data_IF_022350137985
#
_entry.id   IF_022350137985
#
_cell.length_a   1.000
_cell.length_b   1.000
_cell.length_c   1.000
_cell.angle_alpha   90.00
_cell.angle_beta   90.00
_cell.angle_gamma   90.00
#
_symmetry.space_group_name_H-M   'P 1'
#
loop_
_entity.id
_entity.type
_entity.pdbx_description
1 polymer ?
#
# COMPACT_ATOMS: atom_id res chain seq x y z
N UNK A 1 -13.85 7.73 27.96
CA UNK A 1 -14.17 7.03 27.18
C UNK A 1 -14.41 7.60 25.91
N UNK A 2 -14.89 9.08 26.01
CA UNK A 2 -15.41 9.76 24.28
C UNK A 2 -13.76 10.03 23.82
N UNK A 3 -12.85 10.42 24.40
CA UNK A 3 -11.58 10.48 23.24
C UNK A 3 -10.93 9.40 22.54
N UNK A 4 -11.69 8.20 22.89
CA UNK A 4 -11.56 7.35 22.17
C UNK A 4 -12.57 7.34 20.74
N UNK A 5 -13.44 7.08 20.97
CA UNK A 5 -14.22 7.42 19.88
C UNK A 5 -14.10 9.05 18.81
N UNK A 6 -13.67 9.83 19.57
CA UNK A 6 -13.29 11.23 18.29
C UNK A 6 -11.99 11.29 17.41
N UNK A 7 -11.06 10.28 18.51
CA UNK A 7 -10.02 9.74 17.12
C UNK A 7 -10.63 8.78 16.32
N UNK A 8 -11.53 7.76 16.58
CA UNK A 8 -12.02 6.82 15.57
C UNK A 8 -12.86 7.83 14.27
N UNK A 9 -13.21 8.66 14.67
CA UNK A 9 -14.16 9.45 13.71
C UNK A 9 -13.72 10.33 12.75
N UNK A 10 -11.92 11.15 13.17
CA UNK A 10 -11.22 12.01 12.32
C UNK A 10 -10.81 10.72 11.64
N UNK A 11 -10.42 9.78 12.07
CA UNK A 11 -9.45 8.03 11.12
C UNK A 11 -10.20 8.23 10.26
N UNK A 12 -11.38 8.10 10.11
CA UNK A 12 -13.05 7.75 9.41
C UNK A 12 -12.86 8.47 8.61
N UNK A 13 -12.76 9.83 8.95
CA UNK A 13 -12.79 11.34 7.73
C UNK A 13 -11.44 11.49 6.65
N UNK A 14 -10.40 11.52 7.58
CA UNK A 14 -9.09 10.86 6.60
C UNK A 14 -9.50 10.24 5.35
N UNK A 15 -9.64 8.75 6.11
CA UNK A 15 -9.97 7.81 5.44
C UNK A 15 -10.79 8.08 4.14
N UNK A 16 -11.88 8.46 4.07
CA UNK A 16 -13.05 8.98 3.38
C UNK A 16 -12.52 10.32 2.05
N UNK A 17 -11.76 11.27 2.95
CA UNK A 17 -11.27 12.35 2.45
C UNK A 17 -10.15 11.65 1.15
N UNK A 18 -9.18 11.06 2.04
CA UNK A 18 -8.16 10.06 0.95
C UNK A 18 -8.80 9.37 -0.35
N UNK A 19 -10.26 8.57 -0.13
CA UNK A 19 -10.29 7.99 -1.04
C UNK A 19 -11.11 9.16 -1.98
N UNK A 20 -11.59 9.89 -1.85
CA UNK A 20 -12.54 10.80 -2.49
C UNK A 20 -11.18 11.71 -3.48
N UNK A 21 -10.41 12.26 -2.49
CA UNK A 21 -8.78 12.88 -3.84
C UNK A 21 -8.51 11.58 -4.83
N UNK A 22 -8.20 10.29 -4.13
CA UNK A 22 -7.55 9.33 -5.53
C UNK A 22 -8.68 9.25 -6.01
N UNK A 23 -10.31 9.10 -6.03
CA UNK A 23 -10.67 9.21 -7.08
C UNK A 23 -11.39 10.22 -7.83
N UNK A 24 -11.15 11.43 -7.30
CA UNK A 24 -11.23 12.61 -8.45
C UNK A 24 -9.87 12.81 -9.05
N UNK A 25 -8.52 12.01 -8.80
CA UNK A 25 -7.29 12.09 -9.43
C UNK A 25 -7.49 10.76 -10.75
N UNK A 26 -8.27 9.98 -10.42
CA UNK A 26 -8.60 8.71 -10.93
C UNK A 26 -9.30 9.35 -12.21
N UNK A 27 -10.81 10.11 -12.04
CA UNK A 27 -11.42 10.52 -13.05
C UNK A 27 -10.96 11.69 -13.83
N UNK A 28 -9.79 12.94 -13.39
CA UNK A 28 -9.15 13.74 -14.08
C UNK A 28 -8.16 12.82 -15.16
N UNK A 29 -7.45 11.46 -14.72
CA UNK A 29 -6.32 10.93 -15.78
C UNK A 29 -7.48 9.82 -16.39
N UNK A 30 -8.54 9.35 -16.57
CA UNK A 30 -8.93 8.87 -17.50
C UNK A 30 -10.31 9.36 -17.85
N UNK A 31 -10.34 10.79 -17.69
CA UNK A 31 -11.97 11.56 -18.01
C UNK A 31 -13.14 11.00 -18.33
N UNK A 32 -12.90 10.23 -17.06
CA UNK A 32 -14.22 9.73 -16.95
C UNK A 32 -15.51 10.59 -15.85
N UNK A 33 -16.67 11.25 -16.27
CA UNK A 33 -17.38 11.91 -15.51
C UNK A 33 -17.85 12.11 -14.29
N UNK A 34 -18.46 12.02 -13.16
CA UNK A 34 -18.17 12.23 -11.97
C UNK A 34 -19.93 12.12 -11.81
N UNK A 35 -20.71 11.87 -12.80
CA UNK A 35 -22.07 11.86 -12.60
C UNK A 35 -22.48 10.70 -12.66
N UNK A 36 -21.96 9.56 -12.62
CA UNK A 36 -22.75 8.66 -12.70
C UNK A 36 -22.61 7.82 -11.32
N UNK A 37 -22.40 8.36 -10.48
CA UNK A 37 -22.30 7.42 -8.69
C UNK A 37 -23.24 8.37 -7.75
N UNK A 38 -24.38 8.96 -8.35
CA UNK A 38 -25.39 9.68 -7.24
C UNK A 38 -26.24 9.37 -8.08
N UNK A 39 -27.05 8.21 -8.11
CA UNK A 39 -28.67 7.99 -8.14
C UNK A 39 -28.55 6.24 -8.22
N UNK A 40 -28.90 5.70 -6.55
CA UNK A 40 -29.37 4.83 -6.34
C UNK A 40 -30.24 4.72 -5.23
N UNK A 41 -31.15 5.61 -4.35
CA UNK A 41 -32.02 5.59 -3.75
C UNK A 41 -33.15 6.73 -3.94
N UNK A 42 -34.58 5.79 -3.89
CA UNK A 42 -35.53 6.31 -3.68
C UNK A 42 -36.62 6.38 -5.47
N UNK A 43 -37.61 5.67 -5.50
CA UNK A 43 -38.34 5.37 -6.51
C UNK A 43 -39.61 6.54 -6.05
N UNK A 44 -39.94 7.21 -7.36
CA UNK A 44 -41.67 6.98 -7.64
C UNK A 44 -41.96 8.05 -9.13
N UNK A 45 -42.48 7.55 -9.77
CA UNK A 45 -43.39 8.58 -10.64
C UNK A 45 -42.95 9.31 -11.63
N UNK A 46 -43.05 8.49 -13.17
CA UNK A 46 -43.33 9.31 -14.16
C UNK A 46 -42.32 10.46 -15.21
N UNK A 47 -42.51 9.81 -16.40
CA UNK A 47 -42.46 10.70 -17.66
C UNK A 47 -41.65 11.51 -18.72
N UNK A 48 -41.22 11.27 -19.14
CA UNK A 48 -39.63 11.45 -20.58
C UNK A 48 -41.24 12.38 -21.62
N UNK A 49 -40.36 13.05 -22.14
CA UNK A 49 -39.16 12.78 -23.15
C UNK A 49 -37.95 13.57 -23.51
N UNK A 50 -36.99 12.70 -23.89
CA UNK A 50 -35.79 13.00 -24.70
C UNK A 50 -36.10 14.52 -25.37
N UNK A 51 -34.44 14.93 -25.83
CA UNK A 51 -33.80 15.23 -26.56
C UNK A 51 -32.65 15.33 -26.59
N UNK A 52 -31.46 14.15 -27.52
CA UNK A 52 -30.30 14.30 -27.59
C UNK A 52 -29.76 15.37 -28.65
N UNK A 53 -28.74 16.52 -28.11
CA UNK A 53 -27.80 17.40 -29.15
C UNK A 53 -26.52 17.18 -28.09
N UNK A 54 -25.12 16.69 -28.92
CA UNK A 54 -24.26 16.79 -28.42
C UNK A 54 -23.90 17.95 -29.54
N UNK A 55 -22.76 19.03 -29.00
CA UNK A 55 -22.42 20.06 -29.09
C UNK A 55 -20.95 20.01 -28.63
N UNK A 56 -20.08 19.68 -29.20
CA UNK A 56 -18.49 19.87 -29.08
C UNK A 56 -18.60 21.49 -28.88
N UNK A 57 -17.91 22.24 -28.22
CA UNK A 57 -17.12 23.35 -28.90
C UNK A 57 -16.76 24.04 -27.47
N UNK A 58 -15.06 23.86 -27.45
CA UNK A 58 -14.11 24.86 -26.50
C UNK A 58 -14.03 26.09 -27.55
N UNK A 59 -13.96 27.07 -26.77
CA UNK A 59 -13.87 28.17 -27.48
C UNK A 59 -12.19 28.77 -26.79
N UNK A 60 -10.91 27.82 -27.36
CA UNK A 60 -9.80 28.49 -27.42
C UNK A 60 -9.10 29.84 -27.63
N UNK A 61 -9.52 30.92 -27.18
CA UNK A 61 -9.64 32.67 -27.33
C UNK A 61 -7.92 32.77 -28.53
N UNK A 62 -8.23 32.81 -29.67
CA UNK A 62 -7.29 33.29 -30.43
C UNK A 62 -7.78 34.51 -30.55
N UNK A 63 -6.96 35.61 -30.05
CA UNK A 63 -6.83 36.86 -30.13
C UNK A 63 -6.20 37.23 -31.45
N UNK A 64 -7.20 37.51 -32.21
CA UNK A 64 -6.69 38.43 -33.43
C UNK A 64 -6.82 39.63 -33.33
N UNK A 65 -5.56 40.30 -33.64
CA UNK A 65 -5.27 41.53 -34.13
C UNK A 65 -4.46 41.79 -35.27
N UNK A 66 -5.67 41.89 -35.76
CA UNK A 66 -5.23 42.07 -37.71
C UNK A 66 -4.46 43.35 -37.97
N UNK A 67 -3.43 43.23 -38.71
CA UNK A 67 -2.82 44.80 -39.75
C UNK A 67 -2.29 43.98 -41.12
N UNK A 68 -3.22 44.73 -41.77
CA UNK A 68 -2.36 44.24 -43.22
C UNK A 68 -0.89 44.81 -43.66
N UNK A 69 -0.56 44.30 -44.73
CA UNK A 69 0.63 44.62 -45.00
C UNK A 69 1.61 43.31 -45.63
N UNK A 70 1.45 42.73 -47.18
CA UNK A 70 2.63 42.82 -47.99
C UNK A 70 3.75 42.83 -47.70
N UNK A 71 4.66 42.77 -46.79
CA UNK A 71 5.95 43.18 -47.30
C UNK A 71 6.91 42.25 -46.78
N UNK A 72 7.69 41.12 -47.37
CA UNK A 72 8.56 40.01 -46.89
C UNK A 72 9.86 40.89 -47.48
N UNK A 73 10.19 42.10 -46.39
CA UNK A 73 11.48 42.95 -46.43
C UNK A 73 12.18 42.11 -45.44
N UNK A 74 13.14 41.48 -46.27
CA UNK A 74 14.23 40.19 -45.73
C UNK A 74 14.59 41.83 -44.27
N UNK A 75 13.99 41.30 -42.96
CA UNK A 75 15.03 41.94 -41.71
C UNK A 75 16.04 41.38 -41.86
N UNK A 76 17.29 42.43 -41.66
CA UNK A 76 18.77 42.34 -42.56
C UNK A 76 18.93 42.37 -40.92
N UNK A 77 19.12 41.10 -40.18
CA UNK A 77 19.61 41.23 -39.05
C UNK A 77 20.88 42.14 -39.15
N UNK A 78 21.26 43.49 -38.25
CA UNK A 78 22.57 43.66 -38.07
C UNK A 78 23.92 43.03 -37.71
N UNK A 79 24.61 42.78 -38.37
CA UNK A 79 25.67 42.11 -38.28
C UNK A 79 26.68 42.82 -36.80
N UNK A 80 26.14 41.60 -36.17
CA UNK A 80 26.36 42.23 -34.51
C UNK A 80 27.49 42.18 -34.49
N UNK A 81 28.35 43.16 -33.94
CA UNK A 81 29.74 43.27 -33.40
C UNK A 81 30.23 41.84 -32.39
N UNK A 82 31.82 42.29 -33.34
CA UNK A 82 32.33 40.40 -32.46
C UNK A 82 32.11 41.00 -30.70
N UNK A 83 32.11 42.04 -30.53
CA UNK A 83 31.46 42.42 -28.94
C UNK A 83 30.53 41.15 -28.50
N UNK A 84 29.47 41.95 -29.59
CA UNK A 84 27.85 41.47 -28.95
C UNK A 84 27.68 39.94 -29.03
N UNK A 85 28.25 39.60 -29.99
CA UNK A 85 28.28 38.25 -29.97
C UNK A 85 28.88 37.66 -28.83
N UNK A 86 29.67 38.07 -28.46
CA UNK A 86 30.79 37.38 -27.16
C UNK A 86 29.80 37.42 -26.27
N UNK A 87 29.56 38.68 -25.56
CA UNK A 87 28.48 38.75 -24.89
C UNK A 87 27.25 37.84 -24.80
N UNK A 88 26.51 37.60 -26.21
CA UNK A 88 25.21 36.97 -26.17
C UNK A 88 25.73 35.32 -26.10
N UNK A 89 27.45 34.78 -26.47
CA UNK A 89 28.07 33.44 -25.72
C UNK A 89 27.87 33.12 -24.25
N UNK A 90 28.49 33.86 -23.53
CA UNK A 90 28.52 34.46 -22.07
C UNK A 90 27.17 34.11 -21.13
N UNK A 91 26.09 34.85 -22.19
CA UNK A 91 24.61 34.92 -21.47
C UNK A 91 24.11 33.36 -21.69
N UNK A 92 24.56 33.01 -23.10
CA UNK A 92 24.00 31.70 -23.41
C UNK A 92 24.81 30.55 -22.61
N UNK A 93 25.87 30.63 -22.10
CA UNK A 93 26.90 29.74 -20.93
C UNK A 93 25.85 29.94 -19.71
N UNK A 94 25.99 30.90 -19.18
CA UNK A 94 25.50 31.05 -18.14
C UNK A 94 24.13 30.59 -17.98
N UNK A 95 23.18 30.62 -18.82
CA UNK A 95 21.92 30.14 -19.09
C UNK A 95 21.97 28.87 -18.70
N UNK A 96 22.81 27.87 -19.71
CA UNK A 96 23.30 26.60 -19.35
C UNK A 96 23.70 26.26 -17.92
N UNK A 97 24.87 26.52 -17.50
CA UNK A 97 25.10 26.71 -15.84
C UNK A 97 24.21 26.45 -15.07
N UNK A 98 22.91 27.74 -14.97
CA UNK A 98 21.91 27.81 -14.31
C UNK A 98 21.20 26.56 -14.38
N UNK A 99 20.55 26.28 -15.66
CA UNK A 99 19.93 25.12 -15.74
C UNK A 99 20.20 23.59 -15.52
N UNK A 100 21.74 23.78 -15.68
CA UNK A 100 22.41 22.53 -15.20
C UNK A 100 22.31 22.28 -13.46
N UNK A 101 22.84 23.50 -13.06
CA UNK A 101 22.70 23.75 -11.69
C UNK A 101 21.24 23.16 -10.94
N UNK A 102 20.45 23.09 -11.45
CA UNK A 102 18.92 23.67 -11.31
C UNK A 102 18.61 21.78 -11.37
N UNK A 103 18.88 21.29 -12.51
CA UNK A 103 19.13 19.92 -12.78
C UNK A 103 19.99 19.09 -11.55
N UNK A 104 20.86 19.43 -11.06
CA UNK A 104 21.77 18.65 -10.10
C UNK A 104 21.26 18.59 -8.90
N UNK A 105 20.68 20.21 -8.49
CA UNK A 105 19.48 20.13 -7.34
C UNK A 105 18.53 19.04 -7.53
N UNK A 106 17.52 19.51 -8.24
CA UNK A 106 16.50 18.58 -8.44
C UNK A 106 16.72 17.14 -8.56
N UNK A 107 17.96 16.43 -8.55
CA UNK A 107 18.27 15.16 -8.77
C UNK A 107 18.72 15.02 -7.53
N UNK A 108 19.40 15.25 -6.93
CA UNK A 108 19.92 15.48 -5.48
C UNK A 108 18.84 15.06 -4.29
N UNK A 109 17.60 16.20 -4.88
CA UNK A 109 16.32 16.10 -3.40
C UNK A 109 15.61 14.72 -4.24
N UNK A 110 15.85 14.43 -5.69
CA UNK A 110 14.93 13.34 -5.68
C UNK A 110 15.62 12.28 -5.39
N UNK A 111 17.03 11.88 -4.89
CA UNK A 111 17.46 10.77 -4.58
C UNK A 111 17.64 11.10 -3.27
N UNK A 112 17.10 11.63 -2.16
CA UNK A 112 17.03 12.39 -0.55
C UNK A 112 15.81 11.87 -0.62
N UNK A 113 14.42 12.30 -1.18
CA UNK A 113 13.32 11.53 -1.05
C UNK A 113 13.21 9.75 -1.56
N UNK A 114 14.01 9.60 -2.21
CA UNK A 114 14.01 7.70 -2.38
C UNK A 114 14.66 7.70 -1.19
N UNK A 115 15.89 8.31 -0.88
CA UNK A 115 16.30 7.53 0.61
C UNK A 115 15.22 7.82 1.69
N UNK A 116 14.92 8.37 1.85
CA UNK A 116 13.60 8.36 3.29
C UNK A 116 12.49 7.94 3.08
N UNK A 117 12.35 7.25 2.14
CA UNK A 117 10.87 6.30 1.21
C UNK A 117 11.39 5.54 1.72
N UNK A 118 12.63 4.67 1.20
CA UNK A 118 13.17 3.39 1.60
C UNK A 118 13.88 3.41 3.17
N UNK A 119 14.25 4.16 4.19
CA UNK A 119 14.52 4.47 5.32
C UNK A 119 13.25 4.16 6.19
N UNK A 120 12.02 4.31 5.33
CA UNK A 120 10.70 4.77 6.27
C UNK A 120 10.09 3.31 6.07
N UNK A 121 9.99 2.45 5.14
CA UNK A 121 9.64 1.07 4.53
C UNK A 121 10.63 0.11 4.92
N UNK A 122 11.96 0.44 5.45
CA UNK A 122 12.71 -0.78 5.98
C UNK A 122 12.11 -0.69 7.34
N UNK A 123 12.50 0.15 8.03
CA UNK A 123 11.60 0.59 9.75
C UNK A 123 10.37 0.22 9.90
N UNK A 124 9.27 -0.08 8.88
CA UNK A 124 8.15 -0.68 8.82
C UNK A 124 8.21 -2.00 8.70
N UNK A 125 8.86 -2.21 7.42
CA UNK A 125 9.37 -3.27 7.47
C UNK A 125 9.72 -4.38 8.56
N UNK A 126 10.61 -3.62 9.44
CA UNK A 126 10.99 -4.26 10.80
C UNK A 126 10.12 -4.45 11.75
N UNK A 127 9.46 -3.61 12.06
CA UNK A 127 8.72 -3.75 13.24
C UNK A 127 7.35 -4.65 13.01
N UNK A 128 7.08 -4.66 11.02
CA UNK A 128 5.79 -5.77 10.96
C UNK A 128 5.97 -7.24 11.14
N UNK A 129 6.72 -7.64 11.10
CA UNK A 129 6.65 -9.02 11.40
C UNK A 129 6.33 -9.44 12.81
N UNK A 130 7.12 -8.58 13.79
CA UNK A 130 6.66 -8.63 15.01
C UNK A 130 5.56 -8.35 15.47
N UNK A 131 4.80 -7.69 15.13
CA UNK A 131 3.30 -7.08 15.13
C UNK A 131 2.46 -8.07 14.90
N UNK A 132 2.69 -8.56 13.71
CA UNK A 132 1.96 -9.94 12.86
C UNK A 132 1.76 -11.09 13.75
N UNK A 133 2.89 -11.60 14.39
CA UNK A 133 3.62 -12.43 15.78
C UNK A 133 2.52 -12.09 16.57
N UNK A 134 2.75 -10.77 17.24
CA UNK A 134 1.54 -10.38 18.36
C UNK A 134 0.18 -10.66 18.05
N UNK A 135 -0.39 -10.10 16.95
CA UNK A 135 -1.59 -10.28 16.22
C UNK A 135 -2.50 -11.84 16.42
N UNK A 136 -1.03 -12.28 15.81
CA UNK A 136 -1.31 -14.44 15.82
C UNK A 136 -1.46 -14.88 17.57
N UNK A 137 -0.36 -14.40 18.46
CA UNK A 137 -0.93 -14.69 19.53
C UNK A 137 -2.01 -14.36 20.43
N UNK A 138 -2.21 -12.91 20.29
CA UNK A 138 -3.89 -12.42 20.42
C UNK A 138 -4.91 -13.09 19.85
N UNK A 139 -5.21 -13.78 19.10
CA UNK A 139 -6.45 -14.27 18.14
C UNK A 139 -6.10 -15.66 18.76
N UNK A 140 -5.18 -16.14 18.96
CA UNK A 140 -4.79 -17.43 19.74
C UNK A 140 -5.46 -17.51 21.24
N UNK A 141 -5.04 -16.63 21.34
CA UNK A 141 -5.16 -16.65 23.13
C UNK A 141 -6.96 -16.31 23.47
N UNK A 142 -7.32 -15.50 22.44
CA UNK A 142 -8.45 -15.03 22.46
C UNK A 142 -9.82 -16.15 22.14
N UNK A 143 -9.28 -17.09 21.27
CA UNK A 143 -9.75 -18.58 20.91
C UNK A 143 -9.98 -19.54 22.06
N UNK A 144 -8.75 -19.81 22.57
CA UNK A 144 -8.58 -20.35 23.93
C UNK A 144 -9.25 -19.60 24.76
N UNK A 145 -9.65 -18.38 25.49
CA UNK A 145 -10.59 -18.14 26.07
C UNK A 145 -12.22 -18.38 25.97
N UNK A 146 -11.99 -18.34 24.05
CA UNK A 146 -13.77 -18.93 24.71
C UNK A 146 -13.98 -20.44 24.53
N UNK A 147 -13.00 -21.29 24.02
CA UNK A 147 -12.80 -22.52 24.36
C UNK A 147 -13.15 -23.04 26.03
N UNK A 148 -12.31 -22.05 26.82
CA UNK A 148 -12.58 -22.58 27.93
C UNK A 148 -13.83 -21.22 28.96
N UNK A 149 -14.18 -20.74 28.10
CA UNK A 149 -15.92 -20.31 28.46
C UNK A 149 -16.77 -21.39 28.04
N UNK A 150 -16.37 -21.93 26.90
CA UNK A 150 -17.68 -23.06 26.63
C UNK A 150 -17.48 -24.00 27.34
N UNK A 151 -16.38 -24.49 27.82
CA UNK A 151 -16.14 -25.92 29.15
C UNK A 151 -16.38 -25.23 30.27
N UNK A 152 -16.48 -24.35 31.04
CA UNK A 152 -16.99 -23.66 32.24
C UNK A 152 -18.54 -23.53 32.07
N UNK A 153 -19.38 -23.48 31.07
CA UNK A 153 -20.67 -23.68 30.51
C UNK A 153 -20.68 -24.95 30.78
N UNK A 154 -20.22 -25.75 30.14
CA UNK A 154 -20.22 -27.27 29.93
C UNK A 154 -20.66 -27.87 31.58
N UNK A 155 -19.47 -27.25 32.26
CA UNK A 155 -18.91 -27.94 33.95
C UNK A 155 -20.23 -27.27 34.49
N UNK A 156 -20.52 -25.73 34.50
CA UNK A 156 -21.71 -25.84 35.31
C UNK A 156 -23.40 -26.62 34.96
N UNK A 157 -23.29 -26.85 34.24
CA UNK A 157 -24.40 -27.81 33.56
C UNK A 157 -24.78 -29.00 34.59
N UNK A 158 -23.19 -29.49 34.70
CA UNK A 158 -23.11 -30.90 35.41
C UNK A 158 -24.04 -30.69 36.91
N UNK A 159 -24.60 -32.07 37.22
CA UNK A 159 -25.10 -31.97 38.41
C UNK A 159 -23.97 -32.76 39.80
N UNK A 160 -22.87 -33.08 39.11
CA UNK A 160 -21.53 -34.14 39.69
C UNK A 160 -20.80 -33.64 39.50
N UNK A 161 -19.99 -32.96 40.39
CA UNK A 161 -18.47 -32.76 40.44
C UNK A 161 -17.46 -33.16 39.57
N UNK A 162 -17.50 -34.37 40.11
CA UNK A 162 -16.72 -35.80 39.45
C UNK A 162 -16.81 -35.19 37.81
N UNK A 163 -17.89 -36.29 37.92
CA UNK A 163 -18.17 -35.82 35.58
C UNK A 163 -17.57 -34.38 35.34
N UNK A 164 -17.84 -33.52 36.06
CA UNK A 164 -17.36 -32.01 35.55
C UNK A 164 -16.22 -31.94 35.19
N UNK A 165 -15.18 -32.72 36.84
CA UNK A 165 -14.16 -32.51 36.74
C UNK A 165 -13.32 -33.54 35.59
N UNK A 166 -14.07 -34.81 35.26
CA UNK A 166 -13.59 -35.19 34.21
C UNK A 166 -14.01 -35.08 32.71
N UNK A 167 -14.75 -33.96 32.64
CA UNK A 167 -15.18 -33.58 31.51
C UNK A 167 -14.14 -32.78 30.76
N UNK A 168 -13.92 -31.18 31.91
CA UNK A 168 -12.80 -30.84 32.08
C UNK A 168 -11.39 -31.16 31.96
N UNK A 169 -10.94 -32.36 32.32
CA UNK A 169 -10.14 -32.78 31.75
C UNK A 169 -9.43 -33.14 30.59
N UNK A 170 -10.52 -33.87 30.26
CA UNK A 170 -10.62 -34.82 28.25
C UNK A 170 -10.62 -33.74 27.54
N UNK A 171 -11.52 -32.52 27.74
CA UNK A 171 -11.17 -31.37 26.68
C UNK A 171 -10.45 -30.22 27.30
N UNK A 172 -10.48 -29.94 28.22
CA UNK A 172 -9.32 -28.39 28.41
C UNK A 172 -7.84 -28.79 27.64
N UNK A 173 -7.38 -28.20 27.04
CA UNK A 173 -6.13 -27.82 26.61
C UNK A 173 -5.08 -27.52 27.62
N UNK A 174 -5.50 -27.37 28.70
CA UNK A 174 -4.52 -27.04 30.00
C UNK A 174 -4.51 -28.61 30.60
N UNK A 175 -4.98 -29.55 30.03
CA UNK A 175 -4.84 -30.96 31.28
C UNK A 175 -4.39 -32.11 29.72
N UNK A 176 -3.94 -31.48 28.84
CA UNK A 176 -3.27 -31.89 27.95
C UNK A 176 -1.87 -32.42 27.72
N UNK A 177 -1.72 -33.64 28.16
CA UNK A 177 -0.23 -34.24 28.65
C UNK A 177 0.76 -33.59 27.68
N UNK A 178 1.37 -32.97 27.49
CA UNK A 178 2.62 -32.38 26.59
C UNK A 178 3.59 -33.38 26.88
N UNK A 179 3.70 -34.78 25.70
CA UNK A 179 4.94 -35.04 25.48
C UNK A 179 5.56 -34.80 24.74
N UNK A 180 6.80 -34.20 25.85
CA UNK A 180 7.69 -33.43 24.78
C UNK A 180 8.62 -34.47 24.78
N UNK A 181 8.75 -34.34 23.34
CA UNK A 181 9.02 -35.37 22.29
C UNK A 181 10.80 -34.82 22.42
N UNK A 182 11.78 -36.13 22.93
CA UNK A 182 13.27 -36.00 23.37
C UNK A 182 14.17 -36.80 22.70
N UNK A 183 14.17 -35.68 21.49
CA UNK A 183 14.79 -36.39 20.29
C UNK A 183 16.15 -37.24 20.80
N UNK A 184 16.05 -38.39 20.47
CA UNK A 184 17.38 -39.53 20.69
C UNK A 184 18.58 -39.25 20.12
N UNK A 185 18.18 -37.93 19.16
CA UNK A 185 19.56 -37.28 18.08
C UNK A 185 19.47 -35.70 18.94
N UNK A 186 20.52 -35.10 19.49
CA UNK A 186 20.44 -33.98 19.32
C UNK A 186 20.13 -32.91 18.18
N UNK A 187 19.12 -32.12 17.99
CA UNK A 187 19.44 -31.08 16.65
C UNK A 187 20.66 -30.13 16.53
N UNK A 188 20.85 -30.15 15.45
CA UNK A 188 22.53 -30.09 15.02
C UNK A 188 23.38 -30.29 15.23
N UNK A 189 23.44 -32.06 16.02
CA UNK A 189 24.90 -32.69 16.11
C UNK A 189 25.61 -32.81 14.73
N UNK A 190 26.57 -33.53 15.14
CA UNK A 190 26.97 -34.36 13.85
C UNK A 190 26.45 -35.24 13.60
N UNK A 191 25.59 -35.94 14.27
CA UNK A 191 24.86 -37.06 14.44
C UNK A 191 23.64 -37.15 13.14
N UNK A 192 22.58 -35.94 13.89
CA UNK A 192 21.83 -35.16 12.79
C UNK A 192 22.01 -34.77 11.56
N UNK A 193 23.08 -34.23 10.96
CA UNK A 193 23.63 -34.29 9.89
C UNK A 193 24.20 -35.55 9.19
N UNK A 194 24.16 -36.07 9.84
CA UNK A 194 24.35 -37.99 8.98
C UNK A 194 23.32 -38.26 8.89
N UNK A 195 22.71 -38.74 10.02
CA UNK A 195 20.78 -39.21 9.75
C UNK A 195 20.59 -38.16 8.29
N UNK A 196 20.73 -37.00 8.30
CA UNK A 196 19.92 -36.12 7.23
C UNK A 196 20.65 -36.68 6.09
N UNK A 197 21.77 -36.76 6.05
CA UNK A 197 22.38 -36.80 4.92
C UNK A 197 22.31 -38.64 4.40
N UNK A 198 22.13 -39.63 5.20
CA UNK A 198 21.16 -41.27 5.10
C UNK A 198 20.40 -40.70 4.43
N UNK A 199 19.34 -39.89 5.04
CA UNK A 199 17.49 -39.47 4.55
C UNK A 199 17.72 -39.16 3.25
N UNK A 200 18.28 -37.95 2.89
CA UNK A 200 18.60 -37.12 1.76
C UNK A 200 19.40 -38.54 0.44
N UNK A 201 19.79 -39.06 0.90
CA UNK A 201 20.15 -40.27 -0.37
C UNK A 201 19.20 -41.08 -1.05
N UNK A 202 18.31 -41.06 -1.55
CA UNK A 202 17.10 -41.98 -2.07
C UNK A 202 17.67 -43.39 -2.38
N UNK A 203 18.65 -43.61 -1.85
CA UNK A 203 19.42 -45.65 -2.12
C UNK A 203 19.19 -45.73 -1.20
N UNK A 204 18.23 -45.98 -0.07
CA UNK A 204 18.43 -46.81 1.05
C UNK A 204 17.52 -47.76 0.66
N UNK A 205 18.15 -48.72 -0.06
CA UNK A 205 17.12 -49.80 -0.26
C UNK A 205 18.20 -51.05 -1.68
N UNK A 206 19.24 -50.68 -2.15
CA UNK A 206 19.54 -51.67 -2.70
C UNK A 206 20.98 -53.04 -1.84
N UNK A 207 20.19 -53.49 -0.95
CA UNK A 207 21.41 -54.54 -0.32
C UNK A 207 20.72 -55.92 -0.88
N UNK A 208 19.47 -56.05 -1.63
CA UNK A 208 18.99 -57.31 -2.05
C UNK A 208 18.98 -57.57 -3.68
N UNK A 209 19.70 -57.02 -5.01
CA UNK A 209 20.25 -57.32 -5.74
C UNK A 209 21.29 -58.28 -6.01
#
# INVERSE_FOLDING_TARGET
MAHLSERHGDATRRRGELMRERMQLLAVRTNYSDAFHRLRRSSTVSAAPSTAVVAVNNPLACNSTGVSGRDRSYSHHPRRTTEETAEFSRQCEQRVALTREKEIQAQRRALACEQERQARSQLAGEAAPAQAALRLRERREKQRRTAEAELEALVDQQESLLEAMNIARMLSPRFQEHVNFTPAVAKYSAEDERVKLLLSTSRIGSYYQ
#
